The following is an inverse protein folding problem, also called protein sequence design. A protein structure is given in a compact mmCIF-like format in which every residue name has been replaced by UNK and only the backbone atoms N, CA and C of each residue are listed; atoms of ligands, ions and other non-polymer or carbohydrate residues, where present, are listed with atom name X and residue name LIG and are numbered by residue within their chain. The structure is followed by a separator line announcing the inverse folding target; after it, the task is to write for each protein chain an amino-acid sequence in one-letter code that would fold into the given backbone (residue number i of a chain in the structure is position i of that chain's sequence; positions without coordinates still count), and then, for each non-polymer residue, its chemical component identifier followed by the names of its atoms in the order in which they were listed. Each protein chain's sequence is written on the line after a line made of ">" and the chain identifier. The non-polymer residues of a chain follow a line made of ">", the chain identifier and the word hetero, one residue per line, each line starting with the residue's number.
data_IF_909466995445
#
_entry.id   IF_909466995445
#
_cell.length_a   1.000
_cell.length_b   1.000
_cell.length_c   1.000
_cell.angle_alpha   90.00
_cell.angle_beta   90.00
_cell.angle_gamma   90.00
#
_symmetry.space_group_name_H-M   'P 1'
#
loop_
_entity.id
_entity.type
_entity.pdbx_description
1 polymer ?
#
# COMPACT_ATOMS: atom_id res chain seq x y z
N UNK A 1 30.35 -1.35 -38.43
CA UNK A 1 29.98 -2.82 -37.88
C UNK A 1 30.43 -3.47 -36.79
N UNK A 2 29.48 -3.41 -35.74
CA UNK A 2 30.46 -4.08 -34.89
C UNK A 2 30.18 -5.43 -34.59
N UNK A 3 31.47 -6.70 -34.61
CA UNK A 3 31.23 -7.84 -34.56
C UNK A 3 31.37 -8.35 -33.09
N UNK A 4 30.16 -8.88 -33.01
CA UNK A 4 29.91 -9.40 -31.33
C UNK A 4 30.25 -11.01 -31.86
N UNK A 5 31.42 -11.19 -30.54
CA UNK A 5 31.92 -12.44 -30.85
C UNK A 5 30.82 -13.84 -30.62
N UNK A 6 30.76 -14.69 -30.99
CA UNK A 6 30.08 -15.88 -30.96
C UNK A 6 30.01 -16.55 -30.49
N UNK A 7 29.09 -16.60 -28.60
CA UNK A 7 29.62 -17.43 -28.07
C UNK A 7 28.78 -18.83 -27.68
N UNK A 8 29.28 -19.41 -29.06
CA UNK A 8 28.67 -21.26 -29.16
C UNK A 8 30.13 -21.92 -28.16
N UNK A 9 30.25 -21.70 -27.21
CA UNK A 9 31.17 -22.31 -26.02
C UNK A 9 30.17 -23.79 -25.69
N UNK A 10 30.94 -25.24 -26.28
CA UNK A 10 29.75 -26.02 -25.57
C UNK A 10 28.99 -26.64 -24.24
N UNK A 11 28.07 -26.78 -23.66
CA UNK A 11 27.64 -26.93 -22.32
C UNK A 11 28.87 -27.48 -21.14
N UNK A 12 29.79 -28.41 -21.78
CA UNK A 12 30.61 -28.89 -20.84
C UNK A 12 31.72 -27.92 -20.76
N UNK A 13 31.80 -26.82 -21.68
CA UNK A 13 33.20 -25.94 -21.50
C UNK A 13 32.72 -25.06 -20.69
N UNK A 14 31.35 -24.68 -20.76
CA UNK A 14 30.50 -23.71 -19.82
C UNK A 14 30.54 -24.14 -18.44
N UNK A 15 30.09 -25.48 -18.15
CA UNK A 15 29.92 -25.90 -16.81
C UNK A 15 31.38 -25.80 -16.53
N UNK A 16 32.40 -26.44 -16.69
CA UNK A 16 33.59 -25.83 -16.35
C UNK A 16 33.89 -24.87 -15.90
N UNK A 17 34.06 -23.71 -16.91
CA UNK A 17 34.28 -22.55 -16.80
C UNK A 17 33.63 -22.15 -15.05
N UNK A 18 32.38 -22.28 -15.34
CA UNK A 18 31.44 -22.38 -13.99
C UNK A 18 31.67 -22.62 -12.56
N UNK A 19 32.57 -23.69 -12.98
CA UNK A 19 32.90 -24.52 -11.50
C UNK A 19 34.45 -23.47 -11.68
N UNK A 20 35.36 -23.30 -12.21
CA UNK A 20 36.50 -22.65 -12.22
C UNK A 20 36.41 -21.12 -11.81
N UNK A 21 34.92 -20.59 -12.03
CA UNK A 21 34.58 -19.41 -11.46
C UNK A 21 34.37 -19.46 -10.16
N UNK A 22 33.47 -20.71 -9.90
CA UNK A 22 33.17 -20.45 -8.23
C UNK A 22 34.10 -20.66 -7.22
N UNK A 23 35.57 -21.89 -7.66
CA UNK A 23 36.53 -21.97 -6.73
C UNK A 23 37.17 -20.80 -6.56
N UNK A 24 37.11 -19.79 -7.77
CA UNK A 24 37.76 -18.29 -7.34
C UNK A 24 36.76 -17.83 -6.73
N UNK A 25 36.75 -17.82 -5.38
CA UNK A 25 36.46 -16.94 -4.42
C UNK A 25 37.21 -15.52 -3.88
N UNK A 26 36.43 -14.87 -4.47
CA UNK A 26 36.37 -13.06 -4.70
C UNK A 26 36.73 -12.55 -3.56
N UNK A 27 37.76 -12.56 -2.78
CA UNK A 27 38.25 -12.02 -1.54
C UNK A 27 37.67 -10.36 -1.83
N UNK A 28 36.37 -10.39 -1.01
CA UNK A 28 35.70 -9.08 -1.11
C UNK A 28 36.61 -8.53 0.37
N UNK A 29 37.08 -7.01 0.03
CA UNK A 29 37.77 -6.34 1.16
C UNK A 29 37.04 -5.61 2.18
N UNK A 30 35.49 -5.66 1.73
CA UNK A 30 34.45 -5.61 2.62
C UNK A 30 33.86 -6.47 3.54
N UNK A 31 34.18 -6.39 4.98
CA UNK A 31 33.50 -7.32 5.53
C UNK A 31 32.25 -7.78 5.86
N UNK A 32 31.11 -7.37 4.84
CA UNK A 32 29.64 -7.39 4.34
C UNK A 32 29.67 -7.31 2.88
N UNK A 33 28.89 -8.04 2.99
CA UNK A 33 28.18 -8.07 1.23
C UNK A 33 27.28 -7.08 0.98
N UNK A 34 26.91 -7.14 -0.33
CA UNK A 34 26.09 -5.87 -1.11
C UNK A 34 24.44 -6.05 -0.33
N UNK A 35 24.27 -7.55 -0.32
CA UNK A 35 22.44 -7.28 0.90
C UNK A 35 22.58 -7.39 2.35
N UNK A 36 24.05 -7.24 2.77
CA UNK A 36 24.41 -6.95 3.64
C UNK A 36 24.81 -6.29 5.15
N UNK A 37 25.42 -4.96 4.02
CA UNK A 37 25.03 -3.95 3.34
C UNK A 37 23.77 -3.17 3.01
N UNK A 38 23.19 -3.96 2.67
CA UNK A 38 21.40 -3.08 1.81
C UNK A 38 20.44 -2.97 2.97
N UNK A 39 20.55 -3.98 4.15
CA UNK A 39 19.55 -3.93 5.33
C UNK A 39 20.14 -3.17 6.16
N UNK A 40 21.46 -2.48 6.54
CA UNK A 40 21.74 -1.56 7.72
C UNK A 40 21.50 -0.67 7.12
N UNK A 41 21.74 -0.20 6.08
CA UNK A 41 21.59 1.27 5.64
C UNK A 41 20.21 1.58 5.36
N UNK A 42 19.29 0.65 5.73
CA UNK A 42 17.78 1.32 5.68
C UNK A 42 17.79 0.79 6.98
N UNK A 43 17.89 0.11 8.04
CA UNK A 43 17.49 -0.13 9.52
C UNK A 43 18.37 1.24 10.19
N UNK A 44 19.43 2.25 10.15
CA UNK A 44 19.85 2.78 10.46
C UNK A 44 19.04 4.44 10.16
N UNK A 45 18.78 3.93 8.77
CA UNK A 45 17.69 5.42 8.15
C UNK A 45 16.33 5.06 9.40
N UNK A 46 15.86 4.30 9.39
CA UNK A 46 14.40 3.67 9.93
C UNK A 46 14.83 4.13 11.19
N UNK A 47 16.05 3.71 12.04
CA UNK A 47 16.16 4.30 12.91
C UNK A 47 15.94 5.75 13.25
N UNK A 48 17.24 6.10 12.60
CA UNK A 48 17.61 7.86 12.58
C UNK A 48 16.47 8.99 12.25
N UNK A 49 15.68 7.87 11.63
CA UNK A 49 14.22 8.78 11.24
C UNK A 49 13.19 8.80 12.71
N UNK A 50 12.94 8.18 13.13
CA UNK A 50 12.37 7.39 14.30
C UNK A 50 13.03 8.42 14.98
N UNK A 51 14.25 8.46 16.01
CA UNK A 51 14.79 9.58 16.88
C UNK A 51 14.72 10.79 16.29
N UNK A 52 14.74 11.07 15.02
CA UNK A 52 13.79 12.39 14.56
C UNK A 52 13.10 12.76 14.99
N UNK A 53 11.76 12.12 14.32
CA UNK A 53 10.28 12.17 14.98
C UNK A 53 10.11 12.54 16.02
N UNK A 54 10.70 11.62 16.93
CA UNK A 54 10.60 11.78 18.53
C UNK A 54 10.93 13.06 18.95
N UNK A 55 11.78 14.08 18.21
CA UNK A 55 12.36 15.38 18.12
C UNK A 55 11.82 15.84 18.04
N UNK A 56 10.62 16.10 17.17
CA UNK A 56 9.37 17.21 16.09
C UNK A 56 8.80 16.70 16.27
N UNK A 57 8.21 15.68 17.07
CA UNK A 57 6.56 15.21 17.11
C UNK A 57 6.04 16.57 18.02
N UNK A 58 5.18 17.40 17.44
CA UNK A 58 3.80 18.38 18.08
C UNK A 58 3.56 17.77 19.40
N UNK A 59 3.54 18.24 20.67
CA UNK A 59 2.46 17.88 21.96
C UNK A 59 1.41 17.04 21.49
N UNK A 60 0.63 17.37 20.75
CA UNK A 60 -0.81 16.26 20.93
C UNK A 60 -0.60 15.06 19.60
N UNK A 61 0.48 15.01 18.94
CA UNK A 61 0.79 13.97 18.34
C UNK A 61 1.59 12.70 19.67
N UNK A 62 2.04 13.34 20.38
CA UNK A 62 2.80 12.73 21.84
C UNK A 62 1.58 11.89 22.33
N UNK A 63 0.60 13.06 23.04
CA UNK A 63 -0.47 12.85 23.70
C UNK A 63 -1.51 11.70 23.14
N UNK A 64 -1.55 11.33 21.80
CA UNK A 64 -1.96 10.20 21.00
C UNK A 64 -1.32 9.31 20.47
N UNK A 65 0.02 9.22 21.59
CA UNK A 65 0.98 7.87 20.94
C UNK A 65 1.74 7.65 19.89
N UNK A 66 1.52 9.11 18.65
CA UNK A 66 2.03 8.52 17.18
C UNK A 66 3.77 8.60 17.33
N UNK A 67 3.92 7.69 18.04
CA UNK A 67 5.10 7.50 17.80
C UNK A 67 6.22 7.11 16.63
N UNK A 68 5.10 7.26 15.25
CA UNK A 68 5.88 6.70 14.15
C UNK A 68 5.53 7.89 12.87
N UNK A 69 6.87 8.21 12.53
CA UNK A 69 6.25 8.39 10.85
C UNK A 69 6.68 7.12 9.97
N UNK A 70 5.88 6.43 10.40
CA UNK A 70 5.39 5.12 9.47
C UNK A 70 5.29 4.68 7.81
N UNK A 71 6.42 3.88 7.09
CA UNK A 71 6.35 3.10 6.00
C UNK A 71 4.43 3.10 6.07
N UNK A 72 4.00 3.45 4.81
CA UNK A 72 2.80 4.10 4.36
C UNK A 72 2.14 2.58 5.01
N UNK A 73 1.27 2.60 5.77
CA UNK A 73 0.45 1.29 6.16
C UNK A 73 -0.68 0.53 4.99
N UNK A 74 -0.76 -0.52 6.08
CA UNK A 74 -1.36 -1.33 4.59
C UNK A 74 -2.46 -1.01 4.32
N UNK A 75 -3.10 -0.58 5.02
CA UNK A 75 -4.74 -0.10 5.12
C UNK A 75 -4.39 0.91 3.52
N UNK A 76 -3.13 1.76 4.08
CA UNK A 76 -3.34 2.81 2.91
C UNK A 76 -2.45 2.46 1.25
N UNK A 77 -2.55 0.64 1.58
CA UNK A 77 -2.44 0.48 0.01
C UNK A 77 -3.66 0.10 -0.97
N UNK A 78 -4.91 0.15 -0.10
CA UNK A 78 -5.89 0.07 -0.18
C UNK A 78 -6.55 0.70 -1.84
N UNK A 79 -7.13 1.30 -2.81
CA UNK A 79 -7.55 1.99 -3.36
C UNK A 79 -8.20 3.23 -2.93
N UNK A 80 -8.55 4.38 -3.26
CA UNK A 80 -8.88 5.32 -1.99
C UNK A 80 -10.13 5.30 -2.04
N UNK A 81 -11.27 4.97 -2.72
CA UNK A 81 -12.36 4.89 -2.39
C UNK A 81 -12.59 3.78 -1.46
N UNK A 82 -11.74 2.59 -1.29
CA UNK A 82 -12.30 1.58 -0.41
C UNK A 82 -11.95 1.96 0.85
N UNK A 83 -10.98 2.59 0.64
CA UNK A 83 -10.33 3.00 2.16
C UNK A 83 -11.47 3.91 2.79
N UNK A 84 -11.85 5.05 2.26
CA UNK A 84 -13.03 5.51 2.49
C UNK A 84 -14.09 4.67 3.15
N UNK A 85 -14.80 4.10 2.44
CA UNK A 85 -15.98 3.33 2.88
C UNK A 85 -15.31 2.36 4.28
N UNK A 86 -14.15 1.97 4.29
CA UNK A 86 -13.46 0.67 5.80
C UNK A 86 -13.31 2.66 7.03
N UNK A 87 -13.28 3.50 6.79
CA UNK A 87 -13.15 4.60 7.34
C UNK A 87 -14.45 5.16 7.96
N UNK A 88 -15.36 5.06 7.07
CA UNK A 88 -16.37 5.76 7.01
C UNK A 88 -17.58 4.57 7.55
N UNK A 89 -17.20 3.29 7.85
CA UNK A 89 -18.28 2.22 8.13
C UNK A 89 -17.41 1.98 9.95
N UNK A 90 -16.02 2.64 9.98
CA UNK A 90 -15.56 2.23 11.38
C UNK A 90 -16.25 3.52 12.36
N UNK A 91 -16.29 4.81 11.88
CA UNK A 91 -16.37 5.82 12.50
C UNK A 91 -18.16 5.65 12.49
N UNK A 92 -18.54 4.93 11.06
CA UNK A 92 -20.42 4.51 11.48
C UNK A 92 -21.26 6.29 11.05
N UNK A 93 -20.26 6.58 9.84
CA UNK A 93 -20.45 8.04 9.53
C UNK A 93 -20.38 8.15 7.88
N UNK A 94 -21.66 7.70 7.05
CA UNK A 94 -21.44 7.88 5.64
C UNK A 94 -23.15 7.95 5.15
N UNK A 95 -23.40 7.46 4.29
CA UNK A 95 -24.64 7.00 3.62
C UNK A 95 -25.16 5.75 3.88
N UNK A 96 -25.15 5.43 5.04
CA UNK A 96 -25.70 4.44 5.59
C UNK A 96 -27.23 4.46 6.66
N UNK A 97 -27.79 3.66 6.76
CA UNK A 97 -29.24 3.77 7.48
C UNK A 97 -29.49 4.28 8.72
N UNK A 98 -28.39 3.00 9.80
CA UNK A 98 -28.27 3.59 10.66
C UNK A 98 -27.76 4.63 11.32
N UNK A 99 -26.73 6.19 10.71
CA UNK A 99 -26.84 6.83 10.78
C UNK A 99 -27.76 7.95 10.52
N UNK A 100 -28.24 7.77 9.61
CA UNK A 100 -29.54 8.99 9.00
C UNK A 100 -30.85 8.71 9.82
N UNK A 101 -31.34 7.25 9.71
CA UNK A 101 -32.15 7.39 11.09
C UNK A 101 -31.39 7.88 12.56
N UNK A 102 -30.71 7.76 13.11
CA UNK A 102 -30.10 8.47 14.54
C UNK A 102 -30.21 9.72 14.67
N UNK A 103 -29.75 10.25 13.48
CA UNK A 103 -30.29 12.06 13.36
C UNK A 103 -31.03 12.53 12.68
N UNK A 104 -32.33 11.63 12.09
CA UNK A 104 -33.56 11.92 11.56
C UNK A 104 -33.34 13.02 10.61
N UNK A 105 -32.47 12.30 9.43
CA UNK A 105 -32.40 13.21 7.85
C UNK A 105 -33.65 12.83 7.39
N UNK A 106 -34.46 13.53 6.86
CA UNK A 106 -35.94 13.33 6.58
C UNK A 106 -35.84 13.25 5.12
N UNK A 107 -34.65 13.82 4.35
CA UNK A 107 -33.92 13.38 2.72
C UNK A 107 -33.39 12.29 2.54
N UNK A 108 -32.71 11.43 3.37
CA UNK A 108 -32.02 10.07 3.45
C UNK A 108 -32.53 9.05 2.77
N UNK A 109 -32.29 9.04 1.52
CA UNK A 109 -32.55 7.33 1.07
C UNK A 109 -31.93 6.24 2.00
N UNK A 110 -32.55 5.62 2.83
CA UNK A 110 -32.45 4.78 3.93
C UNK A 110 -31.90 2.92 2.79
N UNK A 111 -32.46 2.70 1.69
CA UNK A 111 -32.25 2.14 0.60
C UNK A 111 -31.53 2.21 -0.17
N UNK A 112 -30.42 1.58 -0.47
CA UNK A 112 -29.91 1.24 -1.90
C UNK A 112 -30.61 0.97 -3.01
N UNK A 113 -30.15 1.35 -4.47
CA UNK A 113 -30.89 0.83 -5.48
C UNK A 113 -30.99 -0.55 -5.83
N UNK A 114 -30.93 -1.56 -5.36
CA UNK A 114 -31.13 -2.86 -5.36
C UNK A 114 -31.80 -3.40 -4.40
N UNK A 115 -33.21 -2.47 -3.79
CA UNK A 115 -33.95 -2.97 -2.32
C UNK A 115 -33.24 -2.99 -1.09
N UNK A 116 -31.92 -3.10 -0.69
CA UNK A 116 -31.75 -3.94 0.46
C UNK A 116 -31.08 -2.30 1.25
N UNK A 117 -31.49 -2.27 2.54
CA UNK A 117 -31.08 -1.43 3.98
C UNK A 117 -29.81 -0.87 3.56
N UNK A 118 -29.22 -0.01 3.79
CA UNK A 118 -27.72 0.70 4.05
C UNK A 118 -27.04 0.30 5.55
N UNK A 119 -26.38 -0.74 4.99
CA UNK A 119 -25.80 -1.37 6.21
C UNK A 119 -24.13 -1.17 6.04
N UNK A 120 -23.44 -0.92 7.35
CA UNK A 120 -21.65 -0.22 7.35
C UNK A 120 -21.07 -2.15 6.42
N UNK A 121 -21.35 -3.08 5.86
CA UNK A 121 -21.18 -4.11 5.29
C UNK A 121 -21.95 -4.18 4.01
N UNK A 122 -22.71 -3.42 3.27
CA UNK A 122 -23.72 -3.39 2.03
C UNK A 122 -22.59 -3.52 1.22
N UNK A 123 -21.46 -2.87 1.07
CA UNK A 123 -20.92 -2.21 -0.31
C UNK A 123 -20.36 -3.77 -0.53
N UNK A 124 -19.56 -5.05 0.96
CA UNK A 124 -18.94 -6.10 -0.27
C UNK A 124 -19.40 -6.87 -1.22
N UNK A 125 -21.23 -6.82 -0.83
CA UNK A 125 -21.81 -7.72 -1.39
C UNK A 125 -22.63 -7.18 -2.86
N UNK A 126 -22.86 -5.85 -2.55
CA UNK A 126 -23.62 -5.38 -3.54
C UNK A 126 -23.14 -4.44 -4.64
N UNK A 127 -23.38 -5.19 -5.79
CA UNK A 127 -22.67 -4.46 -7.08
C UNK A 127 -23.03 -3.16 -7.40
N UNK A 128 -24.05 -2.82 -7.36
CA UNK A 128 -24.70 -1.13 -7.71
C UNK A 128 -23.64 -0.13 -6.54
N UNK A 129 -23.68 -0.70 -5.78
CA UNK A 129 -23.54 -0.11 -4.26
C UNK A 129 -21.56 0.08 -4.70
N UNK A 130 -20.71 -1.31 -4.77
CA UNK A 130 -19.36 -0.66 -5.42
C UNK A 130 -19.35 0.05 -6.71
N UNK A 131 -19.91 0.12 -7.20
CA UNK A 131 -20.13 1.25 -8.87
C UNK A 131 -20.23 2.10 -8.73
N UNK A 132 -21.00 3.09 -7.53
CA UNK A 132 -20.95 4.63 -7.10
C UNK A 132 -19.81 4.94 -6.96
N UNK A 133 -18.27 3.99 -6.54
CA UNK A 133 -17.07 4.46 -6.22
C UNK A 133 -16.18 4.90 -7.58
N UNK A 134 -16.86 3.60 -8.29
CA UNK A 134 -15.46 3.78 -9.70
C UNK A 134 -16.48 3.93 -10.99
N UNK A 135 -16.70 5.00 -11.05
CA UNK A 135 -17.42 6.08 -12.23
C UNK A 135 -16.20 5.87 -13.15
N UNK A 136 -16.89 5.18 -14.25
CA UNK A 136 -16.33 5.38 -15.70
C UNK A 136 -15.42 6.74 -15.81
N UNK A 137 -14.19 6.37 -16.59
CA UNK A 137 -12.84 7.48 -16.82
C UNK A 137 -13.41 8.77 -17.27
N UNK A 138 -14.72 8.31 -18.26
CA UNK A 138 -15.51 9.34 -19.20
C UNK A 138 -16.88 9.80 -18.29
N UNK A 139 -17.30 9.22 -17.75
CA UNK A 139 -18.61 9.64 -17.10
C UNK A 139 -18.67 10.57 -15.72
N UNK A 140 -18.13 12.11 -16.60
CA UNK A 140 -18.08 13.49 -15.80
C UNK A 140 -19.55 13.52 -14.75
N UNK A 141 -19.41 14.56 -13.80
CA UNK A 141 -19.86 15.51 -13.05
C UNK A 141 -21.38 15.68 -13.61
N UNK A 142 -22.97 15.36 -14.10
CA UNK A 142 -24.05 16.20 -14.26
C UNK A 142 -24.45 16.73 -13.08
N UNK A 143 -24.44 18.36 -12.68
CA UNK A 143 -25.02 18.81 -11.50
C UNK A 143 -26.70 18.62 -11.86
N UNK A 144 -27.38 18.58 -11.08
CA UNK A 144 -28.62 19.48 -10.76
C UNK A 144 -28.76 20.36 -10.13
#
# INVERSE_FOLDING_TARGET
>A
MYSVPNCQLLPSVRDQAAKEAADQTLSSPYLWSYAALKRHTKSSATARAHTQWKKVAPQAYQDLEIITSPTRPEELKLPRPILGRILAARSKHDDFADYHERFNHQDAHLFCRCGTRKSLIHFFFCRIAKEKDFPAPWTSWTPI
#
